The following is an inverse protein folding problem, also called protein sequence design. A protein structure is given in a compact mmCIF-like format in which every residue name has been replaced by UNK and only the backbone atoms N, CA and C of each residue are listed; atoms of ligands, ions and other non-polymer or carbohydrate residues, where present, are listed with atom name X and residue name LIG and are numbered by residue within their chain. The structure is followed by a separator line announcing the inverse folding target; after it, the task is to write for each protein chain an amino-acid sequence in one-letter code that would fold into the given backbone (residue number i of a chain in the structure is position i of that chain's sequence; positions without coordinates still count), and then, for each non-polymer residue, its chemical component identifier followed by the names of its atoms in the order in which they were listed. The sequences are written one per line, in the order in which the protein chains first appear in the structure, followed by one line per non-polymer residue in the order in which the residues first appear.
data_IF_847347251113
#
_entry.id   IF_847347251113
#
_cell.length_a   1.000
_cell.length_b   1.000
_cell.length_c   1.000
_cell.angle_alpha   90.00
_cell.angle_beta   90.00
_cell.angle_gamma   90.00
#
_symmetry.space_group_name_H-M   'P 1'
#
loop_
_entity.id
_entity.type
_entity.pdbx_description
1 polymer ?
#
# COMPACT_ATOMS: atom_id res chain seq x y z
N UNK A 1 -55.22 -50.38 -3.69
CA UNK A 1 -54.09 -49.95 -3.43
C UNK A 1 -53.13 -48.66 -4.15
N UNK A 2 -53.54 -47.37 -3.30
CA UNK A 2 -53.11 -46.41 -3.80
C UNK A 2 -51.47 -46.13 -3.26
N UNK A 3 -51.13 -45.94 -4.14
CA UNK A 3 -49.16 -45.99 -4.17
C UNK A 3 -49.15 -43.75 -4.53
N UNK A 4 -49.10 -43.52 -3.01
CA UNK A 4 -48.43 -42.25 -2.46
C UNK A 4 -47.35 -41.89 -3.12
N UNK A 5 -47.11 -41.55 -4.29
CA UNK A 5 -45.84 -40.71 -4.85
C UNK A 5 -45.39 -39.80 -3.80
N UNK A 6 -44.16 -39.79 -2.78
CA UNK A 6 -43.25 -39.00 -2.63
C UNK A 6 -42.63 -37.68 -3.80
N UNK A 7 -43.60 -36.58 -3.41
CA UNK A 7 -42.88 -35.42 -4.02
C UNK A 7 -41.51 -34.82 -3.58
N UNK A 8 -40.27 -35.21 -4.27
CA UNK A 8 -38.96 -34.83 -4.03
C UNK A 8 -39.18 -33.02 -3.63
N UNK A 9 -38.61 -32.40 -2.83
CA UNK A 9 -38.64 -31.00 -2.53
C UNK A 9 -37.58 -30.56 -2.71
N UNK A 10 -37.35 -30.10 -4.16
CA UNK A 10 -35.74 -30.20 -4.42
C UNK A 10 -35.80 -28.56 -3.82
N UNK A 11 -34.26 -27.85 -3.07
CA UNK A 11 -33.87 -26.59 -2.15
C UNK A 11 -33.86 -25.41 -3.45
N UNK A 12 -35.08 -25.13 -3.54
CA UNK A 12 -35.37 -23.20 -4.09
C UNK A 12 -33.55 -22.52 -3.95
N UNK A 13 -33.16 -22.30 -4.80
CA UNK A 13 -31.55 -21.38 -4.84
C UNK A 13 -30.67 -21.82 -4.80
N UNK A 14 -30.03 -22.47 -5.54
CA UNK A 14 -28.48 -23.03 -5.90
C UNK A 14 -28.29 -21.85 -7.30
N UNK A 15 -28.43 -20.43 -7.05
CA UNK A 15 -28.26 -19.38 -8.00
C UNK A 15 -26.50 -20.31 -8.44
N UNK A 16 -26.87 -20.69 -10.10
CA UNK A 16 -26.35 -21.42 -11.13
C UNK A 16 -25.11 -20.62 -11.94
N UNK A 17 -24.23 -20.20 -11.10
CA UNK A 17 -22.81 -20.09 -11.33
C UNK A 17 -21.97 -20.51 -13.05
N UNK A 18 -21.65 -19.37 -13.40
CA UNK A 18 -20.88 -19.98 -15.05
C UNK A 18 -19.92 -21.19 -14.75
N UNK A 19 -19.90 -22.21 -15.48
CA UNK A 19 -18.95 -23.17 -15.64
C UNK A 19 -17.76 -22.40 -15.46
N UNK A 20 -16.51 -22.80 -14.52
CA UNK A 20 -15.63 -22.35 -14.00
C UNK A 20 -15.05 -21.01 -13.02
N UNK A 21 -16.31 -20.65 -12.42
CA UNK A 21 -16.68 -19.81 -11.75
C UNK A 21 -16.08 -20.04 -10.25
N UNK A 22 -15.24 -19.63 -9.74
CA UNK A 22 -14.67 -20.27 -8.26
C UNK A 22 -15.22 -18.88 -7.39
N UNK A 23 -15.91 -18.88 -6.63
CA UNK A 23 -16.32 -17.47 -5.57
C UNK A 23 -15.45 -17.22 -4.36
N UNK A 24 -13.81 -17.89 -4.39
CA UNK A 24 -13.35 -17.80 -3.48
C UNK A 24 -12.28 -17.18 -4.11
N UNK A 25 -11.63 -18.13 -5.28
CA UNK A 25 -10.69 -17.22 -6.12
C UNK A 25 -10.70 -15.57 -6.51
N UNK A 26 -12.13 -15.46 -7.06
CA UNK A 26 -12.96 -14.58 -6.89
C UNK A 26 -13.13 -13.22 -5.95
N UNK A 27 -13.38 -13.51 -4.88
CA UNK A 27 -12.80 -13.05 -3.42
C UNK A 27 -11.86 -12.80 -3.35
N UNK A 28 -10.91 -13.46 -3.34
CA UNK A 28 -9.39 -13.74 -3.09
C UNK A 28 -8.58 -12.20 -4.18
N UNK A 29 -9.00 -12.38 -5.36
CA UNK A 29 -8.67 -11.55 -6.28
C UNK A 29 -9.18 -9.71 -6.12
N UNK A 30 -10.61 -9.66 -5.36
CA UNK A 30 -11.41 -9.03 -5.10
C UNK A 30 -10.63 -8.70 -3.71
N UNK A 31 -10.70 -9.22 -2.68
CA UNK A 31 -10.06 -8.31 -1.33
C UNK A 31 -8.05 -8.47 -1.98
N UNK A 32 -7.53 -9.17 -2.86
CA UNK A 32 -6.52 -8.65 -2.69
C UNK A 32 -6.08 -7.29 -4.19
N UNK A 33 -7.08 -6.62 -4.67
CA UNK A 33 -7.71 -5.33 -5.01
C UNK A 33 -7.39 -4.26 -4.17
N UNK A 34 -7.61 -4.45 -2.64
CA UNK A 34 -8.04 -3.24 -1.95
C UNK A 34 -6.70 -3.03 -1.71
N UNK A 35 -6.31 -1.75 -1.99
CA UNK A 35 -5.06 -0.47 -1.95
C UNK A 35 -5.18 -0.31 -0.84
N UNK A 36 -4.12 -0.44 -0.75
CA UNK A 36 -3.44 0.79 0.54
C UNK A 36 -2.84 1.93 0.22
N UNK A 37 -3.20 3.46 0.56
CA UNK A 37 -3.15 4.42 -0.30
C UNK A 37 -1.97 5.05 1.13
N UNK A 38 -0.67 5.08 0.47
CA UNK A 38 0.30 5.63 1.28
C UNK A 38 -0.24 7.62 0.54
N UNK A 39 -0.38 8.51 2.36
CA UNK A 39 -0.21 9.85 1.79
C UNK A 39 0.98 10.52 2.08
N UNK A 40 0.84 11.69 1.87
CA UNK A 40 2.65 12.72 2.69
C UNK A 40 1.59 13.95 3.17
N UNK A 41 2.06 13.89 4.37
CA UNK A 41 1.26 14.88 5.35
C UNK A 41 2.21 15.66 6.81
N UNK A 42 2.70 16.60 6.89
CA UNK A 42 3.24 17.05 7.74
C UNK A 42 4.92 17.04 7.60
N UNK A 43 5.36 16.42 6.75
CA UNK A 43 6.92 15.39 6.67
C UNK A 43 6.74 14.38 7.10
N UNK A 44 5.43 13.38 6.99
CA UNK A 44 5.70 12.13 7.16
C UNK A 44 4.86 11.43 6.17
N UNK A 45 5.18 10.02 6.16
CA UNK A 45 4.52 9.28 5.14
C UNK A 45 3.58 8.64 5.52
N UNK A 46 2.37 8.58 5.51
CA UNK A 46 0.98 7.61 6.40
C UNK A 46 0.73 6.88 5.85
N UNK A 47 0.04 5.87 6.10
CA UNK A 47 -0.88 4.34 5.81
C UNK A 47 -2.01 3.99 6.72
N UNK A 48 -2.66 3.30 5.76
CA UNK A 48 -4.14 2.56 6.45
C UNK A 48 -5.30 3.67 7.11
N UNK A 49 -5.91 3.20 7.88
CA UNK A 49 -7.34 4.32 8.77
C UNK A 49 -6.48 5.11 10.16
N UNK A 50 -5.57 4.03 10.14
CA UNK A 50 -5.15 4.76 11.23
C UNK A 50 -3.89 5.75 11.24
N UNK A 51 -3.76 6.19 10.12
CA UNK A 51 -2.83 7.09 9.47
C UNK A 51 -1.19 6.49 10.27
N UNK A 52 -1.09 4.90 10.18
CA UNK A 52 0.28 4.33 10.45
C UNK A 52 1.52 5.53 10.03
N UNK A 53 2.29 5.60 10.68
CA UNK A 53 3.63 6.05 10.24
C UNK A 53 4.13 5.19 9.46
N UNK A 54 5.14 5.41 8.30
CA UNK A 54 5.95 4.77 7.92
C UNK A 54 7.56 5.45 8.08
N UNK A 55 8.05 5.18 8.22
CA UNK A 55 9.73 5.60 9.09
C UNK A 55 9.97 6.18 7.60
N UNK A 56 10.64 7.47 7.87
CA UNK A 56 11.86 8.01 6.58
C UNK A 56 13.27 6.71 6.59
N UNK A 57 13.53 7.02 5.23
CA UNK A 57 14.55 5.78 4.80
C UNK A 57 14.50 4.19 4.77
N UNK A 58 13.09 3.86 4.68
CA UNK A 58 12.36 2.80 4.11
C UNK A 58 12.41 2.92 2.69
N UNK A 59 12.51 1.75 2.26
CA UNK A 59 13.04 1.23 0.79
C UNK A 59 11.34 0.52 0.49
N UNK A 60 11.37 1.13 -0.31
CA UNK A 60 10.21 0.40 -1.55
C UNK A 60 11.02 0.10 -3.22
N UNK A 61 9.94 -0.77 -3.75
CA UNK A 61 10.43 -1.22 -4.99
C UNK A 61 9.03 -0.33 -5.42
N UNK A 62 9.92 0.52 -6.71
CA UNK A 62 8.96 1.29 -7.30
C UNK A 62 8.20 0.57 -8.90
N UNK A 63 6.98 0.66 -8.65
CA UNK A 63 6.66 0.24 -10.18
C UNK A 63 6.02 1.18 -11.27
N UNK A 64 7.71 1.72 -11.68
CA UNK A 64 7.68 2.65 -12.84
C UNK A 64 6.78 2.53 -14.09
N UNK A 65 7.01 1.07 -14.80
CA UNK A 65 6.29 0.77 -15.72
C UNK A 65 4.32 1.19 -15.45
N UNK A 66 4.40 0.44 -14.33
CA UNK A 66 2.63 0.83 -13.58
C UNK A 66 2.48 2.47 -13.46
N UNK A 67 3.31 3.40 -13.29
CA UNK A 67 2.90 5.06 -13.22
C UNK A 67 1.65 5.11 -13.63
N UNK A 68 0.92 5.65 -13.34
CA UNK A 68 -0.24 6.37 -13.80
C UNK A 68 -0.28 8.00 -13.61
N UNK A 69 -0.64 8.18 -14.47
CA UNK A 69 -0.90 10.10 -14.58
C UNK A 69 -2.22 10.72 -15.35
N UNK A 70 -2.76 11.66 -14.64
CA UNK A 70 -4.02 12.16 -15.30
C UNK A 70 -4.85 12.94 -14.37
N UNK A 71 -6.30 12.23 -14.38
CA UNK A 71 -7.21 13.42 -13.41
C UNK A 71 -7.95 12.91 -12.75
N UNK A 72 -8.14 12.88 -11.60
CA UNK A 72 -9.48 12.93 -10.59
C UNK A 72 -10.35 13.75 -10.71
N UNK A 73 -11.66 13.42 -10.86
CA UNK A 73 -13.03 14.01 -10.22
C UNK A 73 -13.46 13.91 -9.01
N UNK A 74 -13.30 15.40 -7.96
CA UNK A 74 -14.16 14.95 -7.00
C UNK A 74 -15.04 15.32 -6.60
N UNK A 75 -15.97 15.15 -5.88
CA UNK A 75 -17.52 15.27 -5.65
C UNK A 75 -17.56 14.96 -4.07
N UNK A 76 -18.67 16.24 -2.95
CA UNK A 76 -18.65 15.25 -1.87
C UNK A 76 -17.29 14.59 -1.07
N UNK A 77 -16.08 15.15 -1.47
CA UNK A 77 -15.13 14.23 -0.75
C UNK A 77 -14.49 12.60 -1.66
N UNK A 78 -15.60 12.45 -2.64
CA UNK A 78 -15.28 11.39 -3.05
C UNK A 78 -14.82 11.43 -4.73
N UNK A 79 -14.17 10.45 -5.32
CA UNK A 79 -13.83 10.49 -6.86
C UNK A 79 -14.80 9.91 -7.65
N UNK A 80 -15.46 10.72 -8.30
CA UNK A 80 -16.48 10.47 -9.23
C UNK A 80 -15.92 10.03 -10.65
N UNK A 81 -14.97 10.68 -10.78
CA UNK A 81 -14.41 10.11 -12.44
C UNK A 81 -12.80 10.08 -12.38
N UNK A 82 -12.23 8.92 -12.94
CA UNK A 82 -10.83 8.79 -12.79
C UNK A 82 -10.33 8.68 -13.98
N UNK A 83 -9.56 9.42 -14.27
CA UNK A 83 -8.66 9.46 -15.92
C UNK A 83 -7.71 9.64 -16.16
N UNK A 84 -6.75 8.31 -15.36
CA UNK A 84 -5.42 8.35 -15.14
C UNK A 84 -5.23 7.07 -16.50
N UNK A 85 -4.12 7.42 -16.70
CA UNK A 85 -3.42 6.86 -18.27
C UNK A 85 -2.09 6.25 -17.56
N UNK A 86 -1.57 5.07 -18.37
CA UNK A 86 -0.67 4.59 -18.13
C UNK A 86 0.41 5.41 -18.69
N UNK A 87 1.43 6.04 -17.78
CA UNK A 87 2.73 6.77 -18.51
C UNK A 87 3.98 6.35 -19.50
N UNK A 88 3.60 4.95 -19.11
CA UNK A 88 4.69 4.13 -20.27
C UNK A 88 3.99 4.01 -21.70
N UNK A 89 2.57 4.16 -21.69
CA UNK A 89 1.96 4.06 -23.17
C UNK A 89 2.28 5.78 -23.80
N UNK A 90 3.04 6.66 -23.15
CA UNK A 90 3.28 7.56 -23.73
C UNK A 90 2.37 8.55 -24.69
N UNK A 91 1.40 8.19 -24.18
CA UNK A 91 -0.40 9.43 -24.24
C UNK A 91 0.34 10.25 -23.13
N UNK A 92 -0.09 11.62 -23.66
CA UNK A 92 -0.16 12.54 -22.57
C UNK A 92 -1.31 13.04 -22.21
N UNK A 93 -1.39 13.18 -20.93
CA UNK A 93 -2.57 13.70 -19.84
C UNK A 93 -3.71 15.11 -21.02
N UNK A 94 -4.50 14.72 -20.64
CA UNK A 94 -5.56 15.87 -21.35
C UNK A 94 -5.16 17.23 -20.83
N UNK A 95 -6.00 18.03 -21.29
CA UNK A 95 -5.39 19.02 -20.66
C UNK A 95 -6.71 19.74 -19.70
N UNK A 96 -6.67 20.49 -18.96
CA UNK A 96 -7.93 20.89 -17.92
C UNK A 96 -8.80 21.07 -18.53
N UNK A 97 -8.89 22.70 -19.91
CA UNK A 97 -10.12 22.76 -20.15
C UNK A 97 -10.46 21.94 -21.24
N UNK A 98 -10.16 20.57 -21.50
CA UNK A 98 -11.07 20.02 -22.03
C UNK A 98 -11.81 18.77 -21.17
N UNK A 99 -11.65 19.49 -19.94
CA UNK A 99 -12.24 18.33 -19.05
C UNK A 99 -13.91 18.90 -18.60
N UNK A 100 -14.30 19.35 -18.61
CA UNK A 100 -15.52 20.55 -18.38
C UNK A 100 -15.35 21.20 -17.12
N UNK A 101 -16.18 21.60 -16.92
CA UNK A 101 -16.32 21.79 -14.91
C UNK A 101 -15.59 23.36 -15.06
N UNK A 102 -15.90 24.33 -15.81
CA UNK A 102 -14.69 25.33 -16.08
C UNK A 102 -15.87 26.59 -15.31
N UNK A 103 -16.62 26.77 -15.38
CA UNK A 103 -17.70 27.73 -14.21
C UNK A 103 -17.26 27.52 -12.72
N UNK A 104 -16.27 28.32 -12.04
CA UNK A 104 -16.12 28.37 -11.16
C UNK A 104 -17.31 29.01 -10.17
N UNK A 105 -18.64 29.41 -10.48
CA UNK A 105 -19.67 29.60 -9.49
C UNK A 105 -20.22 28.19 -9.17
N UNK A 106 -20.09 27.35 -9.70
CA UNK A 106 -20.80 25.88 -9.53
C UNK A 106 -19.75 25.07 -8.43
N UNK A 107 -18.40 25.48 -8.09
CA UNK A 107 -17.40 24.70 -7.87
C UNK A 107 -18.02 24.52 -6.27
N UNK A 108 -17.43 23.34 -5.43
CA UNK A 108 -17.58 23.23 -4.15
C UNK A 108 -16.43 24.16 -3.36
N UNK A 109 -17.27 24.84 -2.02
CA UNK A 109 -15.82 25.51 -1.84
C UNK A 109 -14.77 24.90 -0.55
N UNK A 110 -13.84 25.48 -0.79
CA UNK A 110 -12.78 24.94 0.20
C UNK A 110 -12.62 25.58 1.90
N UNK A 111 -12.08 24.61 2.71
CA UNK A 111 -12.38 25.13 3.97
C UNK A 111 -12.21 26.90 4.19
N UNK A 112 -11.32 27.44 2.89
CA UNK A 112 -11.54 29.27 3.36
C UNK A 112 -12.12 29.97 2.17
N UNK A 113 -13.43 29.03 1.84
CA UNK A 113 -14.74 29.19 1.27
C UNK A 113 -13.89 30.02 -0.03
N UNK A 114 -12.82 29.39 -0.54
CA UNK A 114 -12.47 29.68 -2.13
C UNK A 114 -13.18 28.50 -3.18
N UNK A 115 -13.64 28.87 -4.32
CA UNK A 115 -13.82 27.75 -5.31
C UNK A 115 -12.59 27.13 -5.50
N UNK A 116 -13.14 25.56 -4.98
CA UNK A 116 -11.79 24.30 -5.28
C UNK A 116 -12.83 23.75 -6.62
N UNK A 117 -11.58 23.79 -7.57
CA UNK A 117 -11.55 22.75 -9.22
C UNK A 117 -11.38 21.09 -8.67
N UNK A 118 -12.92 20.78 -9.06
CA UNK A 118 -13.26 19.44 -8.93
C UNK A 118 -12.08 18.59 -9.61
N UNK A 119 -11.85 19.01 -10.55
CA UNK A 119 -10.92 18.14 -11.17
C UNK A 119 -9.37 18.69 -10.42
N UNK A 120 -8.44 17.53 -10.45
CA UNK A 120 -7.40 17.47 -9.38
C UNK A 120 -6.13 16.30 -10.56
N UNK A 121 -5.46 17.26 -10.96
CA UNK A 121 -4.05 16.40 -11.37
C UNK A 121 -3.49 15.60 -10.58
N UNK A 122 -3.24 14.06 -10.81
CA UNK A 122 -2.59 13.16 -9.71
C UNK A 122 -2.36 12.56 -10.56
N UNK A 123 -1.27 11.74 -9.83
CA UNK A 123 -0.12 10.59 -10.17
C UNK A 123 -0.21 9.52 -9.03
N UNK A 124 -0.74 8.16 -9.72
CA UNK A 124 -0.28 6.94 -8.78
C UNK A 124 1.15 6.23 -9.15
N UNK A 125 1.80 5.88 -7.79
CA UNK A 125 2.58 4.89 -8.43
C UNK A 125 2.58 3.79 -7.13
N UNK A 126 2.65 2.55 -7.50
CA UNK A 126 2.64 1.68 -6.65
C UNK A 126 3.96 1.18 -6.29
N UNK A 127 4.24 1.45 -5.30
CA UNK A 127 5.07 0.84 -4.50
C UNK A 127 5.20 -0.45 -3.97
N UNK A 128 6.50 -1.33 -3.65
CA UNK A 128 6.27 -2.83 -3.04
C UNK A 128 7.11 -2.49 -1.77
N UNK A 129 7.21 -2.92 -0.84
CA UNK A 129 7.90 -2.93 0.08
C UNK A 129 9.32 -4.16 -0.19
N UNK A 130 10.57 -3.07 0.00
CA UNK A 130 11.41 -4.23 -0.20
C UNK A 130 11.55 -5.81 0.96
N UNK A 131 11.15 -5.25 1.80
CA UNK A 131 11.55 -6.79 3.21
C UNK A 131 10.11 -6.95 3.39
N UNK A 132 8.88 -6.41 3.39
CA UNK A 132 7.51 -7.06 3.75
C UNK A 132 6.85 -7.80 2.33
N UNK A 133 7.26 -7.04 1.08
CA UNK A 133 6.18 -7.15 0.18
C UNK A 133 5.54 -6.74 -0.11
N UNK A 134 4.38 -6.02 0.85
CA UNK A 134 3.44 -5.46 0.70
C UNK A 134 3.34 -4.17 -0.10
N UNK A 135 2.32 -4.23 -0.94
CA UNK A 135 1.70 -3.47 -1.89
C UNK A 135 1.03 -2.28 -1.17
N UNK A 136 1.52 -0.60 -1.79
CA UNK A 136 0.86 0.44 -1.67
C UNK A 136 0.87 1.33 -2.59
N UNK A 137 0.29 2.11 -2.53
CA UNK A 137 -0.22 3.46 -3.86
C UNK A 137 -0.27 4.37 -3.23
N UNK A 138 1.40 5.03 -3.74
CA UNK A 138 1.59 6.57 -3.58
C UNK A 138 0.41 7.42 -4.49
N UNK A 139 -0.34 8.20 -4.12
CA UNK A 139 -1.48 8.91 -4.76
C UNK A 139 -1.09 10.56 -4.17
N UNK A 140 -0.82 11.49 -4.96
CA UNK A 140 -0.79 12.59 -5.24
C UNK A 140 -1.50 13.61 -5.99
N UNK A 141 -2.11 14.78 -5.35
CA UNK A 141 -2.48 15.51 -6.46
C UNK A 141 -1.44 17.46 -5.79
N UNK A 142 -0.91 17.00 -4.90
CA UNK A 142 -0.07 17.70 -4.44
C UNK A 142 1.22 18.84 -5.25
N UNK A 143 1.32 19.79 -5.31
CA UNK A 143 2.51 20.44 -5.99
C UNK A 143 3.92 19.35 -5.28
N UNK A 144 4.12 19.56 -4.19
CA UNK A 144 5.31 18.82 -3.96
C UNK A 144 5.72 17.52 -3.87
N UNK A 145 4.16 16.48 -3.85
CA UNK A 145 4.25 15.05 -4.55
C UNK A 145 4.59 14.21 -6.13
N UNK A 146 3.50 15.88 -7.04
CA UNK A 146 3.91 15.91 -7.98
C UNK A 146 5.33 15.94 -8.46
N UNK A 147 6.05 16.52 -7.81
CA UNK A 147 7.79 16.97 -8.08
C UNK A 147 8.58 15.89 -7.37
N UNK A 148 7.98 15.51 -6.55
CA UNK A 148 8.69 13.61 -6.27
C UNK A 148 8.63 13.26 -6.99
N UNK A 149 7.70 12.76 -7.61
CA UNK A 149 7.56 11.86 -8.89
C UNK A 149 8.01 12.25 -9.83
N UNK A 150 7.92 13.75 -10.87
CA UNK A 150 8.79 14.15 -11.58
C UNK A 150 10.03 13.80 -11.82
N UNK A 151 11.11 14.10 -10.41
CA UNK A 151 12.44 13.70 -10.12
C UNK A 151 12.90 12.47 -10.41
N UNK A 152 11.96 11.66 -10.01
CA UNK A 152 12.23 10.00 -9.92
C UNK A 152 11.75 9.48 -11.20
N UNK A 153 11.05 9.99 -11.81
CA UNK A 153 11.15 9.66 -13.95
C UNK A 153 11.84 10.28 -14.50
N UNK A 154 12.99 11.68 -13.75
CA UNK A 154 13.79 11.96 -14.80
C UNK A 154 14.95 11.28 -13.99
N UNK A 155 15.72 10.54 -12.85
CA UNK A 155 16.59 9.63 -12.34
C UNK A 155 15.81 8.05 -13.35
N UNK A 156 14.97 8.00 -12.92
CA UNK A 156 14.60 6.09 -13.98
C UNK A 156 14.74 6.35 -15.17
N UNK A 157 14.40 7.22 -15.62
CA UNK A 157 14.54 7.74 -17.70
C UNK A 157 16.10 7.87 -18.12
N UNK A 158 16.95 8.56 -17.35
CA UNK A 158 18.25 8.15 -17.74
C UNK A 158 18.81 7.10 -17.41
N UNK A 159 18.72 5.93 -16.94
CA UNK A 159 19.55 4.32 -16.75
C UNK A 159 18.15 3.59 -17.26
N UNK A 160 16.79 3.72 -16.93
CA UNK A 160 16.00 1.90 -17.50
C UNK A 160 16.07 1.57 -18.50
N UNK A 161 16.68 1.71 -19.44
CA UNK A 161 17.14 1.36 -20.92
C UNK A 161 18.63 0.76 -20.87
N UNK A 162 19.69 1.04 -20.03
CA UNK A 162 20.04 -0.03 -19.24
C UNK A 162 20.27 -1.04 -18.49
N UNK A 163 18.81 -0.93 -17.98
CA UNK A 163 18.61 -2.16 -16.77
C UNK A 163 17.19 -2.59 -17.17
N UNK A 164 17.17 -3.67 -18.53
CA UNK A 164 15.97 -4.26 -19.24
C UNK A 164 15.65 -5.05 -18.14
N UNK A 165 14.35 -5.02 -18.08
CA UNK A 165 13.61 -6.18 -17.02
C UNK A 165 13.77 -5.70 -15.22
N UNK A 166 14.34 -4.38 -15.10
CA UNK A 166 14.95 -4.22 -13.55
C UNK A 166 13.69 -3.20 -13.50
N UNK A 167 13.80 -2.58 -12.14
CA UNK A 167 12.70 -1.92 -10.88
C UNK A 167 13.56 -1.44 -10.36
N UNK A 168 13.00 0.21 -10.30
CA UNK A 168 14.30 0.91 -9.40
C UNK A 168 13.69 0.49 -7.46
N UNK A 169 14.63 0.47 -6.82
CA UNK A 169 14.49 0.91 -5.57
C UNK A 169 14.52 2.27 -5.03
N UNK A 170 13.70 2.58 -4.01
CA UNK A 170 13.38 3.82 -4.26
C UNK A 170 13.78 3.80 -2.41
N UNK A 171 14.42 4.73 -1.79
CA UNK A 171 14.21 5.43 -0.34
C UNK A 171 13.44 6.89 0.20
N UNK A 172 12.34 6.06 0.96
CA UNK A 172 11.39 7.09 1.35
C UNK A 172 12.55 8.55 2.39
N UNK A 173 12.56 9.64 1.62
CA UNK A 173 13.22 10.75 2.21
C UNK A 173 12.14 12.53 2.47
N UNK A 174 12.42 13.08 3.08
CA UNK A 174 11.41 14.58 3.07
C UNK A 174 12.62 15.76 2.84
N UNK A 175 12.04 16.62 2.38
CA UNK A 175 12.93 17.98 2.45
C UNK A 175 11.76 19.01 2.86
N UNK A 176 12.18 20.50 2.95
CA UNK A 176 11.30 20.99 3.39
C UNK A 176 11.91 22.58 2.48
N UNK A 177 11.20 23.56 2.64
CA UNK A 177 11.40 24.80 2.27
C UNK A 177 10.79 25.62 3.17
N UNK A 178 10.94 27.65 3.13
CA UNK A 178 10.36 28.57 3.83
C UNK A 178 9.43 29.30 3.14
N UNK A 179 8.49 28.52 3.38
CA UNK A 179 7.07 29.18 2.33
C UNK A 179 6.36 30.41 3.42
N UNK A 180 6.66 31.88 2.77
CA UNK A 180 6.62 32.69 3.45
C UNK A 180 4.96 33.05 4.12
N UNK A 181 3.93 32.21 3.91
CA UNK A 181 2.73 32.36 4.66
C UNK A 181 2.49 31.13 5.66
N UNK A 182 3.16 30.20 4.66
CA UNK A 182 2.67 29.12 5.82
C UNK A 182 3.98 28.33 6.56
N UNK A 183 5.35 29.13 6.56
CA UNK A 183 6.39 28.91 7.40
C UNK A 183 6.78 27.60 6.95
N UNK A 184 7.54 26.45 7.44
CA UNK A 184 8.09 25.71 7.26
C UNK A 184 7.80 24.15 6.10
N UNK A 185 7.39 24.18 4.93
CA UNK A 185 6.34 23.64 4.16
C UNK A 185 7.43 22.18 3.80
N UNK A 186 7.01 20.98 4.53
CA UNK A 186 7.60 19.92 3.76
C UNK A 186 7.40 19.47 2.46
N UNK A 187 7.68 18.49 1.86
CA UNK A 187 7.69 17.79 0.62
C UNK A 187 8.19 16.46 0.44
N UNK A 188 7.56 15.73 0.03
CA UNK A 188 8.57 14.14 -0.08
C UNK A 188 9.55 14.07 -1.23
N UNK A 189 10.43 13.28 -0.79
CA UNK A 189 11.81 12.91 -1.47
C UNK A 189 11.72 11.44 -2.26
N UNK A 190 11.56 10.93 -2.76
CA UNK A 190 11.31 9.33 -3.71
C UNK A 190 12.93 9.44 -4.08
N UNK A 191 13.69 8.82 -3.40
CA UNK A 191 15.37 8.77 -3.93
C UNK A 191 15.76 7.59 -4.30
N UNK A 192 15.91 7.39 -5.96
CA UNK A 192 16.44 6.30 -6.51
C UNK A 192 17.71 5.98 -5.65
N UNK A 193 18.03 4.43 -5.02
CA UNK A 193 19.38 3.87 -4.35
C UNK A 193 19.55 2.70 -4.77
N UNK A 194 18.78 2.12 -5.47
CA UNK A 194 19.21 0.57 -6.58
C UNK A 194 18.35 0.29 -7.43
N UNK A 195 18.24 -1.08 -7.68
CA UNK A 195 17.62 -1.84 -8.32
C UNK A 195 17.53 -3.12 -8.56
N UNK A 196 15.87 -3.52 -8.38
CA UNK A 196 16.14 -5.12 -8.52
C UNK A 196 15.31 -5.81 -9.74
N UNK A 197 15.70 -7.22 -10.20
CA UNK A 197 14.96 -7.71 -11.16
C UNK A 197 13.36 -8.06 -10.61
N UNK A 198 12.38 -8.13 -11.72
CA UNK A 198 11.32 -8.16 -11.10
C UNK A 198 10.43 -9.92 -10.88
N UNK A 199 11.83 -10.51 -11.18
CA UNK A 199 11.37 -11.99 -10.69
C UNK A 199 11.81 -11.74 -9.26
N UNK A 200 13.28 -11.46 -8.67
CA UNK A 200 13.60 -11.15 -7.34
C UNK A 200 12.85 -10.68 -6.67
N UNK A 201 11.65 -9.32 -7.27
CA UNK A 201 10.67 -8.99 -6.32
C UNK A 201 9.59 -9.39 -5.69
N UNK A 202 9.38 -10.61 -6.74
CA UNK A 202 8.03 -11.61 -6.77
C UNK A 202 8.57 -12.63 -5.51
N UNK A 203 9.90 -13.20 -5.59
CA UNK A 203 10.42 -14.21 -4.73
C UNK A 203 10.87 -13.58 -3.32
N UNK A 204 11.04 -12.48 -3.53
CA UNK A 204 11.18 -11.67 -1.91
C UNK A 204 10.03 -11.61 -1.10
N UNK A 205 8.79 -11.67 -1.65
CA UNK A 205 7.55 -12.07 -0.96
C UNK A 205 7.16 -13.09 -0.72
N UNK A 206 7.73 -14.55 -1.08
CA UNK A 206 7.61 -15.67 -0.91
C UNK A 206 8.36 -15.95 0.03
N UNK A 207 9.59 -15.17 0.11
CA UNK A 207 10.47 -16.05 0.91
C UNK A 207 10.27 -15.19 2.64
N UNK A 208 9.30 -14.09 2.85
CA UNK A 208 8.88 -13.54 3.77
C UNK A 208 7.90 -14.22 4.30
N UNK A 209 7.05 -14.77 3.08
CA UNK A 209 5.57 -15.53 3.86
C UNK A 209 6.36 -17.21 4.39
N UNK A 210 7.25 -17.39 3.96
CA UNK A 210 7.94 -18.80 4.61
C UNK A 210 7.43 -18.86 6.15
N UNK A 211 6.67 -19.43 6.64
CA UNK A 211 6.43 -19.93 7.90
C UNK A 211 7.89 -20.19 8.69
N UNK A 212 7.71 -19.28 9.93
CA UNK A 212 9.34 -19.71 10.48
C UNK A 212 9.17 -21.07 11.12
N UNK A 213 10.21 -21.91 10.99
CA UNK A 213 9.52 -23.68 11.63
C UNK A 213 9.36 -23.12 12.76
N UNK A 214 8.67 -23.83 13.75
CA UNK A 214 8.70 -23.67 15.19
C UNK A 214 10.59 -24.39 15.93
N UNK A 215 11.20 -23.33 16.88
CA UNK A 215 11.94 -23.50 17.35
C UNK A 215 11.68 -25.35 17.92
N UNK A 216 13.13 -25.98 17.27
CA UNK A 216 13.14 -27.38 17.77
C UNK A 216 12.98 -27.71 18.91
N UNK A 217 12.48 -28.06 19.81
CA UNK A 217 12.34 -28.40 21.40
C UNK A 217 13.71 -29.43 21.45
N UNK A 218 14.43 -28.45 22.23
CA UNK A 218 15.65 -29.39 23.28
C UNK A 218 14.60 -30.80 23.61
N UNK A 219 15.45 -31.94 23.71
CA UNK A 219 15.17 -33.26 24.61
C UNK A 219 15.16 -32.52 25.60
N UNK A 220 14.59 -33.54 27.05
CA UNK A 220 14.37 -33.20 27.93
C UNK A 220 16.20 -33.84 28.63
N UNK A 221 16.49 -33.12 29.30
CA UNK A 221 17.70 -33.30 30.32
C UNK A 221 17.49 -34.76 31.30
N UNK A 222 18.01 -35.58 31.46
CA UNK A 222 18.04 -36.25 32.70
C UNK A 222 17.54 -35.85 33.82
N UNK A 223 16.51 -35.97 34.69
CA UNK A 223 16.21 -35.85 35.91
C UNK A 223 17.37 -36.60 37.29
N UNK A 224 17.89 -35.45 37.94
CA UNK A 224 18.49 -35.25 39.27
C UNK A 224 18.10 -36.02 39.90
N UNK A 225 18.47 -37.01 40.67
CA UNK A 225 17.95 -37.56 41.77
C UNK A 225 17.33 -36.87 43.09
N UNK A 226 16.57 -36.20 44.01
CA UNK A 226 16.34 -35.56 44.73
C UNK A 226 17.15 -36.48 46.23
N UNK A 227 17.96 -34.95 46.42
CA UNK A 227 18.17 -34.95 48.08
C UNK A 227 17.71 -34.95 48.89
N UNK A 228 17.60 -36.10 50.07
CA UNK A 228 16.82 -35.99 50.84
C UNK A 228 16.89 -35.02 51.89
N UNK A 229 15.88 -34.73 53.10
CA UNK A 229 15.28 -33.53 53.41
C UNK A 229 16.69 -33.58 54.53
N UNK A 230 17.24 -32.37 55.23
CA UNK A 230 17.87 -32.26 56.18
C UNK A 230 17.53 -31.86 57.27
N UNK A 231 17.52 -32.03 58.44
CA UNK A 231 16.84 -32.02 59.80
C UNK A 231 17.11 -30.54 60.69
N UNK A 232 16.12 -30.44 61.33
CA UNK A 232 16.19 -28.68 61.72
C UNK A 232 16.87 -27.73 62.94
N UNK A 233 17.93 -27.32 62.49
CA UNK A 233 19.00 -26.96 63.52
C UNK A 233 17.98 -26.27 64.53
N UNK A 234 19.02 -26.18 65.96
CA UNK A 234 18.18 -25.75 67.07
C UNK A 234 17.85 -24.42 67.92
N UNK A 235 17.09 -24.12 68.01
CA UNK A 235 16.60 -22.66 68.90
C UNK A 235 17.70 -21.81 69.56
N UNK A 236 18.57 -20.95 69.28
CA UNK A 236 18.91 -20.31 70.52
C UNK A 236 18.41 -19.33 71.01
N UNK A 237 18.20 -19.92 72.57
CA UNK A 237 17.40 -18.86 73.21
C UNK A 237 18.28 -17.79 73.88
N UNK A 238 18.16 -16.67 73.57
CA UNK A 238 18.56 -15.06 74.03
C UNK A 238 18.21 -14.98 75.65
N UNK A 239 18.89 -14.96 77.03
CA UNK A 239 18.89 -14.26 78.28
C UNK A 239 18.96 -12.73 77.68
#
# INVERSE_FOLDING_TARGET
MNSTALASTQPAGALAHPAGYDPYAAYGEQASAIKVYITFKNGEYLFGVEDDVIPLGTRFIANMPGLKVGWKRWSAGRVTDDLLDLLADGVPPRRRGELGDLDQGVWELDDKRQPRDPWQFTNELVLRGQETGDEFVFATSSKGGLGAIGELCKAYGKLYRQKPGMLPVIELGHDHYAHKVYGKTYFPVLKLVGWVREPDAVEAHAEAAAPVAPPAQSPPSPSTPAKAPEPPAPKRTRF
#
